data_IF_808261844373
#
_entry.id   IF_808261844373
#
_cell.length_a   1.000
_cell.length_b   1.000
_cell.length_c   1.000
_cell.angle_alpha   90.00
_cell.angle_beta   90.00
_cell.angle_gamma   90.00
#
_symmetry.space_group_name_H-M   'P 1'
#
loop_
_entity.id
_entity.type
_entity.pdbx_description
1 polymer ?
#
# COMPACT_ATOMS: atom_id res chain seq x y z
N UNK A 1 67.85 -35.76 -9.35
CA UNK A 1 67.22 -35.26 -7.94
C UNK A 1 66.68 -34.67 -7.78
N UNK A 2 66.70 -33.30 -8.68
CA UNK A 2 66.27 -31.53 -8.76
C UNK A 2 65.03 -31.08 -9.66
N UNK A 3 64.46 -32.42 -10.63
CA UNK A 3 63.35 -31.80 -11.24
C UNK A 3 62.21 -32.35 -10.58
N UNK A 4 62.09 -33.17 -9.68
CA UNK A 4 60.32 -33.39 -8.82
C UNK A 4 60.32 -32.32 -8.38
N UNK A 5 61.20 -31.71 -7.29
CA UNK A 5 60.68 -30.56 -6.39
C UNK A 5 60.18 -29.92 -7.33
N UNK A 6 60.27 -28.98 -8.61
CA UNK A 6 60.16 -27.72 -9.15
C UNK A 6 58.42 -28.21 -9.84
N UNK A 7 58.42 -29.65 -10.67
CA UNK A 7 56.97 -30.09 -10.54
C UNK A 7 56.13 -30.02 -9.61
N UNK A 8 56.57 -30.17 -8.14
CA UNK A 8 55.70 -30.17 -7.28
C UNK A 8 55.00 -28.84 -6.57
N UNK A 9 56.23 -27.86 -7.04
CA UNK A 9 55.59 -26.11 -6.69
C UNK A 9 54.78 -25.80 -7.44
N UNK A 10 55.34 -26.39 -8.58
CA UNK A 10 54.20 -25.89 -9.53
C UNK A 10 52.89 -26.38 -9.74
N UNK A 11 52.82 -27.50 -9.17
CA UNK A 11 51.58 -28.29 -9.39
C UNK A 11 50.85 -27.75 -7.64
N UNK A 12 51.06 -27.28 -6.64
CA UNK A 12 51.07 -26.59 -5.52
C UNK A 12 50.48 -24.93 -5.93
N UNK A 13 51.72 -24.47 -6.68
CA UNK A 13 51.07 -22.94 -7.31
C UNK A 13 49.77 -23.28 -8.19
N UNK A 14 49.69 -24.15 -8.75
CA UNK A 14 48.12 -24.23 -9.63
C UNK A 14 47.05 -24.42 -8.86
N UNK A 15 47.39 -25.19 -8.09
CA UNK A 15 45.73 -25.74 -6.96
C UNK A 15 45.69 -24.65 -6.66
N UNK A 16 46.68 -23.59 -5.63
CA UNK A 16 46.34 -22.35 -4.93
C UNK A 16 45.87 -21.73 -5.95
N UNK A 17 46.02 -21.29 -6.94
CA UNK A 17 45.56 -20.34 -8.04
C UNK A 17 44.21 -20.48 -8.66
N UNK A 18 44.11 -22.33 -8.53
CA UNK A 18 42.36 -22.29 -8.86
C UNK A 18 41.34 -22.43 -8.03
N UNK A 19 42.03 -22.46 -6.81
CA UNK A 19 41.41 -22.12 -5.20
C UNK A 19 41.29 -20.76 -5.28
N UNK A 20 42.02 -19.94 -5.72
CA UNK A 20 41.76 -18.69 -5.36
C UNK A 20 40.82 -17.81 -6.96
N UNK A 21 40.03 -18.55 -7.56
CA UNK A 21 39.03 -18.45 -9.05
C UNK A 21 37.80 -18.64 -8.51
N UNK A 22 37.49 -19.52 -7.22
CA UNK A 22 36.24 -19.89 -6.71
C UNK A 22 35.87 -18.15 -6.06
N UNK A 23 36.04 -17.32 -6.61
CA UNK A 23 35.29 -16.01 -5.92
C UNK A 23 33.94 -16.15 -5.86
N UNK A 24 33.65 -15.48 -4.80
CA UNK A 24 32.32 -15.60 -4.26
C UNK A 24 31.28 -15.69 -5.01
N UNK A 25 30.60 -16.62 -5.93
CA UNK A 25 29.28 -16.05 -6.18
C UNK A 25 27.97 -15.76 -5.24
N UNK A 26 28.32 -13.96 -4.99
CA UNK A 26 27.23 -13.44 -4.35
C UNK A 26 25.82 -13.68 -5.07
N UNK A 27 25.10 -14.27 -4.59
CA UNK A 27 23.82 -14.45 -5.13
C UNK A 27 23.31 -13.37 -4.21
N UNK A 28 23.16 -12.25 -4.99
CA UNK A 28 22.55 -10.46 -4.97
C UNK A 28 20.32 -11.14 -4.98
N UNK A 29 19.84 -11.16 -3.53
CA UNK A 29 18.66 -11.20 -3.61
C UNK A 29 17.96 -10.51 -4.86
N UNK A 30 16.91 -10.98 -5.13
CA UNK A 30 16.53 -9.96 -6.21
C UNK A 30 15.09 -9.53 -5.73
N UNK A 31 14.78 -8.10 -5.89
CA UNK A 31 14.29 -7.09 -5.15
C UNK A 31 12.37 -7.49 -6.39
N UNK A 32 12.00 -7.26 -5.39
CA UNK A 32 10.29 -7.51 -5.13
C UNK A 32 9.74 -6.58 -5.26
N UNK A 33 8.70 -6.18 -6.06
CA UNK A 33 8.14 -5.36 -6.40
C UNK A 33 6.50 -5.59 -5.91
N UNK A 34 5.50 -4.18 -5.17
CA UNK A 34 4.13 -4.77 -4.98
C UNK A 34 3.41 -3.60 -5.18
N UNK A 35 1.92 -3.25 -5.17
CA UNK A 35 1.17 -2.38 -5.13
C UNK A 35 -0.19 -2.86 -4.98
N UNK A 36 -0.76 -1.92 -4.33
CA UNK A 36 -2.03 -1.84 -3.83
C UNK A 36 -3.17 -2.16 -4.90
N UNK A 37 -4.16 -3.36 -4.67
CA UNK A 37 -5.38 -3.85 -5.80
C UNK A 37 -6.14 -2.84 -5.36
N UNK A 38 -6.72 -2.51 -6.50
CA UNK A 38 -8.25 -1.99 -6.07
C UNK A 38 -9.70 -2.68 -6.17
N UNK A 39 -10.80 -2.53 -5.99
CA UNK A 39 -11.97 -4.11 -5.72
C UNK A 39 -12.62 -3.78 -7.32
N UNK A 40 -12.23 -5.46 -7.81
CA UNK A 40 -12.15 -5.54 -9.03
C UNK A 40 -13.77 -6.29 -8.97
N UNK A 41 -14.94 -5.36 -9.52
CA UNK A 41 -16.21 -5.87 -9.67
C UNK A 41 -16.79 -5.41 -8.26
N UNK A 42 -17.34 -4.47 -8.18
CA UNK A 42 -18.40 -4.24 -7.57
C UNK A 42 -19.55 -5.70 -6.90
N UNK A 43 -19.51 -6.46 -5.65
CA UNK A 43 -20.45 -7.20 -5.97
C UNK A 43 -21.96 -6.85 -5.66
N UNK A 44 -22.82 -7.62 -6.07
CA UNK A 44 -24.28 -7.32 -5.91
C UNK A 44 -24.51 -7.12 -4.03
N UNK A 45 -23.83 -7.32 -3.59
CA UNK A 45 -23.53 -7.34 -2.34
C UNK A 45 -23.23 -5.67 -1.79
N UNK A 46 -22.61 -4.96 -2.63
CA UNK A 46 -21.84 -3.34 -2.48
C UNK A 46 -23.26 -2.66 -3.37
N UNK A 47 -24.76 -2.80 -3.50
CA UNK A 47 -25.60 -2.62 -3.94
C UNK A 47 -26.06 -1.19 -3.21
N UNK A 48 -24.71 -0.30 -3.08
CA UNK A 48 -25.15 1.32 -2.22
C UNK A 48 -25.84 2.01 -3.38
N UNK A 49 -26.31 2.96 -2.74
CA UNK A 49 -27.47 3.55 -3.89
C UNK A 49 -26.02 4.56 -4.44
N UNK A 50 -26.13 5.08 -5.30
CA UNK A 50 -25.48 5.97 -6.60
C UNK A 50 -25.60 7.55 -6.25
N UNK A 51 -24.69 8.32 -5.95
CA UNK A 51 -24.47 9.48 -5.99
C UNK A 51 -25.29 10.33 -6.88
N UNK A 52 -25.32 9.89 -8.33
CA UNK A 52 -25.39 10.47 -9.55
C UNK A 52 -23.79 10.76 -10.29
N UNK A 53 -24.40 10.88 -11.47
CA UNK A 53 -23.14 11.02 -12.33
C UNK A 53 -22.47 12.44 -12.71
N UNK A 54 -23.36 13.63 -11.29
CA UNK A 54 -23.03 15.12 -11.62
C UNK A 54 -22.36 15.39 -9.96
N UNK A 55 -22.35 14.15 -9.21
CA UNK A 55 -21.26 14.50 -7.76
C UNK A 55 -20.31 14.20 -7.90
N UNK A 56 -19.18 14.85 -7.30
CA UNK A 56 -17.93 14.99 -7.56
C UNK A 56 -17.47 14.78 -6.15
N UNK A 57 -16.48 14.04 -6.00
CA UNK A 57 -15.54 13.53 -4.68
C UNK A 57 -14.39 13.68 -5.09
N UNK A 58 -13.25 14.73 -4.39
CA UNK A 58 -12.12 14.59 -3.78
C UNK A 58 -11.22 13.80 -2.76
N UNK A 59 -11.09 13.10 -2.96
CA UNK A 59 -10.17 12.23 -2.04
C UNK A 59 -8.60 12.66 -1.61
N UNK A 60 -8.79 12.88 -0.56
CA UNK A 60 -7.63 13.51 -0.21
C UNK A 60 -6.98 14.91 0.51
N UNK A 61 -5.83 15.67 0.66
CA UNK A 61 -4.76 14.94 1.06
C UNK A 61 -4.85 14.18 2.02
N UNK A 62 -3.96 13.16 1.96
CA UNK A 62 -3.71 11.96 3.22
C UNK A 62 -2.51 12.71 3.73
N UNK A 63 -2.40 12.65 5.25
CA UNK A 63 -1.40 12.72 6.02
C UNK A 63 -1.04 10.74 6.46
N UNK A 64 0.51 10.95 6.25
CA UNK A 64 0.90 9.40 6.01
C UNK A 64 1.94 9.79 7.01
N UNK A 65 2.50 8.46 7.94
CA UNK A 65 3.95 8.70 8.95
C UNK A 65 4.83 8.27 8.07
N UNK A 66 5.98 8.96 8.27
CA UNK A 66 6.80 8.76 7.40
C UNK A 66 7.75 7.69 7.52
N UNK A 67 7.65 6.94 8.76
CA UNK A 67 8.20 5.50 8.63
C UNK A 67 7.37 4.47 7.55
N UNK A 68 6.03 4.86 7.20
CA UNK A 68 5.45 3.96 6.13
C UNK A 68 5.60 4.35 4.55
N UNK A 69 5.62 6.50 4.79
CA UNK A 69 5.66 6.91 3.23
C UNK A 69 7.43 6.35 3.20
N UNK A 70 7.23 4.99 2.37
CA UNK A 70 9.01 4.91 1.56
C UNK A 70 8.72 3.75 1.02
N UNK A 71 9.85 3.34 -0.18
CA UNK A 71 10.42 2.70 -1.25
C UNK A 71 10.42 1.32 -0.27
N UNK A 72 10.39 1.08 0.54
CA UNK A 72 10.33 -0.60 1.42
C UNK A 72 8.91 -0.86 1.83
N UNK A 73 8.62 -1.79 2.07
CA UNK A 73 7.06 -2.38 3.05
C UNK A 73 7.87 -2.55 4.21
N UNK A 74 6.84 -2.18 5.14
CA UNK A 74 6.91 -1.92 6.77
C UNK A 74 6.52 -3.14 7.32
N UNK A 75 6.79 -3.56 7.86
CA UNK A 75 5.91 -4.47 8.88
C UNK A 75 6.19 -4.77 10.77
N UNK A 76 5.74 -5.22 10.93
CA UNK A 76 6.19 -5.60 12.68
C UNK A 76 6.73 -7.23 13.23
N UNK A 77 7.79 -6.85 13.41
CA UNK A 77 8.81 -8.06 14.56
C UNK A 77 8.36 -8.31 15.23
N UNK A 78 7.47 -7.45 16.04
CA UNK A 78 7.30 -7.54 17.64
C UNK A 78 6.41 -5.84 17.74
N UNK A 79 6.19 -6.01 19.45
CA UNK A 79 5.58 -5.27 19.70
C UNK A 79 5.63 -3.41 19.48
N UNK A 80 6.91 -3.29 19.43
CA UNK A 80 7.79 -2.47 19.40
C UNK A 80 9.42 -2.60 18.54
N UNK A 81 9.15 -3.37 17.83
CA UNK A 81 10.23 -3.57 16.33
C UNK A 81 9.15 -3.59 15.20
N UNK A 82 9.77 -2.94 14.28
CA UNK A 82 9.35 -2.87 12.98
C UNK A 82 10.53 -3.57 12.24
N UNK A 83 10.45 -3.86 11.16
CA UNK A 83 11.02 -4.46 9.97
C UNK A 83 10.78 -3.32 8.60
N UNK A 84 11.66 -2.70 8.02
CA UNK A 84 11.97 -2.57 6.88
C UNK A 84 12.81 -3.21 5.82
N UNK A 85 11.85 -4.08 4.89
CA UNK A 85 12.87 -4.88 3.95
C UNK A 85 13.15 -3.93 3.06
N UNK A 86 14.41 -4.71 2.38
CA UNK A 86 15.30 -3.98 1.54
C UNK A 86 14.94 -4.45 0.31
N UNK A 87 14.06 -5.83 0.36
CA UNK A 87 14.14 -6.59 -1.15
C UNK A 87 12.89 -7.08 -1.64
N UNK A 88 11.96 -6.19 -0.52
CA UNK A 88 10.54 -6.18 -1.04
C UNK A 88 10.14 -4.64 -0.73
N UNK A 89 9.60 -4.19 -1.78
CA UNK A 89 9.16 -2.73 -1.91
C UNK A 89 7.84 -2.74 -2.99
N UNK A 90 7.28 -1.10 -2.51
CA UNK A 90 6.29 -0.81 -3.28
C UNK A 90 7.18 -0.69 -4.69
N UNK A 91 6.13 -0.36 -5.85
CA UNK A 91 6.40 -0.58 -7.32
C UNK A 91 6.43 1.20 -7.51
N UNK A 92 5.59 2.16 -6.74
CA UNK A 92 5.59 3.47 -6.45
C UNK A 92 5.73 4.20 -5.71
N UNK A 93 5.19 5.37 -5.22
CA UNK A 93 4.57 5.69 -3.87
C UNK A 93 3.83 4.93 -3.23
N UNK A 94 3.60 4.67 -1.67
CA UNK A 94 2.60 4.01 -1.31
C UNK A 94 1.72 5.29 -0.66
N UNK A 95 2.01 6.52 -0.98
CA UNK A 95 1.11 7.50 -0.67
C UNK A 95 0.27 8.05 -1.77
N UNK A 96 0.60 7.90 -3.13
CA UNK A 96 -0.18 7.89 -4.30
C UNK A 96 -1.50 6.56 -4.75
N UNK A 97 0.02 5.43 -4.41
CA UNK A 97 -0.94 3.99 -4.53
C UNK A 97 -2.36 3.99 -3.71
N UNK A 98 -2.32 4.66 -2.52
CA UNK A 98 -2.99 4.32 -1.34
C UNK A 98 -4.30 5.35 -1.43
N UNK A 99 -4.04 6.74 -2.39
CA UNK A 99 -5.30 7.93 -2.94
C UNK A 99 -6.02 7.10 -4.06
N UNK A 100 -4.90 6.20 -4.81
CA UNK A 100 -5.92 6.18 -6.47
C UNK A 100 -5.91 4.85 -6.00
N UNK A 101 -6.16 4.15 -5.52
CA UNK A 101 -6.91 2.84 -5.12
C UNK A 101 -8.24 3.35 -4.20
N UNK A 102 -7.93 3.80 -3.54
CA UNK A 102 -9.09 4.59 -3.32
C UNK A 102 -9.90 4.98 -3.45
N UNK A 103 -9.69 5.95 -4.74
CA UNK A 103 -10.42 6.78 -5.32
C UNK A 103 -10.85 6.13 -6.52
N UNK A 104 -10.46 4.96 -7.12
CA UNK A 104 -11.36 3.66 -7.92
C UNK A 104 -12.13 2.44 -7.03
N UNK A 105 -11.74 2.45 -5.77
CA UNK A 105 -12.90 1.92 -5.01
C UNK A 105 -14.06 3.13 -5.03
N UNK A 106 -13.85 4.08 -4.65
CA UNK A 106 -14.91 5.23 -4.21
C UNK A 106 -15.79 5.15 -5.76
N UNK A 107 -15.07 5.38 -6.57
CA UNK A 107 -15.71 5.50 -8.32
C UNK A 107 -17.00 3.89 -8.48
N UNK A 108 -16.06 3.21 -8.28
CA UNK A 108 -17.05 2.10 -8.24
C UNK A 108 -17.97 1.52 -7.32
N UNK A 109 -18.02 2.17 -6.20
CA UNK A 109 -18.96 1.88 -4.90
C UNK A 109 -19.92 2.83 -5.14
N UNK A 110 -19.72 4.18 -5.73
CA UNK A 110 -20.73 5.61 -5.62
C UNK A 110 -20.91 5.21 -6.76
N UNK A 111 -20.80 4.48 -7.95
CA UNK A 111 -21.11 4.68 -9.41
C UNK A 111 -21.19 5.97 -9.94
N UNK A 112 -19.94 6.82 -10.06
CA UNK A 112 -19.74 8.21 -10.35
C UNK A 112 -17.85 7.88 -11.42
N UNK A 113 -18.01 8.54 -12.31
CA UNK A 113 -16.77 8.57 -12.88
C UNK A 113 -15.72 9.84 -11.87
N UNK A 114 -16.66 10.93 -11.14
CA UNK A 114 -16.46 11.85 -11.09
C UNK A 114 -15.66 11.86 -9.65
N UNK A 115 -14.79 11.11 -9.62
CA UNK A 115 -13.69 10.67 -8.32
C UNK A 115 -12.25 10.99 -8.49
N UNK A 116 -11.49 11.98 -7.94
CA UNK A 116 -10.37 12.11 -8.13
C UNK A 116 -9.39 12.25 -6.86
N UNK A 117 -8.46 11.49 -6.88
CA UNK A 117 -7.30 11.41 -5.83
C UNK A 117 -6.53 12.87 -5.94
N UNK A 118 -6.05 13.60 -4.46
CA UNK A 118 -5.33 14.75 -4.80
C UNK A 118 -3.70 14.38 -5.17
N UNK A 119 -3.18 15.64 -5.68
CA UNK A 119 -3.60 16.62 -6.17
C UNK A 119 -4.75 16.21 -7.11
N UNK A 120 -6.41 17.01 -7.34
CA UNK A 120 -6.70 16.61 -8.69
C UNK A 120 -6.25 18.33 -9.30
N UNK A 121 -6.86 18.75 -10.41
CA UNK A 121 -6.76 19.57 -11.36
C UNK A 121 -7.17 21.21 -11.25
N UNK A 122 -7.00 22.29 -11.49
CA UNK A 122 -7.94 23.04 -10.95
C UNK A 122 -9.32 23.24 -11.63
N UNK A 123 -9.53 22.50 -12.55
CA UNK A 123 -10.84 22.16 -13.33
C UNK A 123 -12.14 22.10 -12.36
N UNK A 124 -11.09 20.85 -11.14
CA UNK A 124 -11.84 19.37 -11.08
C UNK A 124 -12.25 20.24 -9.35
N UNK A 125 -13.49 20.55 -9.36
CA UNK A 125 -14.33 21.39 -8.18
C UNK A 125 -15.11 20.07 -7.40
N UNK A 126 -14.92 19.55 -6.19
CA UNK A 126 -15.50 18.45 -5.84
C UNK A 126 -16.49 18.97 -4.87
N UNK A 127 -17.52 18.02 -5.07
CA UNK A 127 -18.89 18.42 -3.77
C UNK A 127 -18.38 18.14 -2.45
N UNK A 128 -17.68 16.98 -2.59
CA UNK A 128 -17.62 16.68 -0.78
C UNK A 128 -15.86 16.25 -1.32
N UNK A 129 -15.29 16.47 -0.03
CA UNK A 129 -14.01 15.99 0.08
C UNK A 129 -13.35 15.23 1.27
N UNK A 130 -12.50 14.19 0.98
CA UNK A 130 -12.60 13.20 1.89
C UNK A 130 -10.93 13.35 2.26
N UNK A 131 -10.91 14.15 3.32
CA UNK A 131 -9.48 14.42 4.07
C UNK A 131 -9.01 13.02 4.96
N UNK A 132 -7.70 12.78 4.74
CA UNK A 132 -7.43 11.62 5.79
C UNK A 132 -6.30 11.50 6.80
N UNK A 133 -6.21 11.23 7.95
CA UNK A 133 -4.70 11.17 8.55
C UNK A 133 -4.51 9.64 9.21
N UNK A 134 -3.34 9.08 8.11
CA UNK A 134 -2.93 7.49 8.60
C UNK A 134 -2.45 7.57 10.15
N UNK A 135 -3.06 6.88 11.02
CA UNK A 135 -2.60 6.86 12.53
C UNK A 135 -1.47 4.88 12.44
N UNK A 136 -1.70 4.63 11.48
CA UNK A 136 -1.17 3.42 11.51
C UNK A 136 -1.48 2.59 10.04
N UNK A 137 -0.75 1.88 9.64
CA UNK A 137 -0.66 1.08 7.98
C UNK A 137 0.58 0.37 8.21
N UNK A 138 0.18 -0.91 8.95
CA UNK A 138 1.35 -1.97 8.72
C UNK A 138 0.54 -3.44 9.66
N UNK A 139 1.34 -4.53 9.86
CA UNK A 139 1.07 -5.62 10.11
C UNK A 139 2.06 -6.27 10.34
N UNK A 140 1.50 -7.37 10.88
CA UNK A 140 2.73 -8.67 10.75
C UNK A 140 2.27 -9.76 9.80
N UNK A 141 3.33 -9.93 9.06
CA UNK A 141 3.55 -11.35 7.95
C UNK A 141 3.25 -12.21 8.32
N UNK A 142 2.32 -12.90 7.87
CA UNK A 142 1.58 -14.36 7.98
C UNK A 142 1.09 -14.33 9.68
N UNK A 143 0.45 -12.80 10.03
CA UNK A 143 -0.72 -13.06 10.77
C UNK A 143 -1.98 -12.11 10.71
N UNK A 144 -1.55 -10.65 10.45
CA UNK A 144 -2.42 -9.74 10.18
C UNK A 144 -1.48 -8.43 9.73
N UNK A 145 -2.69 -7.37 8.46
CA UNK A 145 -2.89 -6.08 7.98
C UNK A 145 -3.35 -5.51 9.19
N UNK A 146 -2.94 -4.25 9.48
CA UNK A 146 -4.18 -3.27 10.21
C UNK A 146 -4.24 -1.76 9.86
N UNK A 147 -5.08 -1.08 9.50
CA UNK A 147 -5.19 0.33 9.16
C UNK A 147 -5.87 1.37 10.26
N UNK A 148 -4.88 1.83 11.32
CA UNK A 148 -6.05 2.90 11.98
C UNK A 148 -5.52 4.22 11.24
N UNK A 149 -6.72 4.54 11.28
CA UNK A 149 -6.91 6.05 10.35
C UNK A 149 -7.88 6.84 10.76
N UNK A 150 -7.68 8.02 10.90
CA UNK A 150 -9.03 8.85 10.98
C UNK A 150 -9.18 9.81 9.54
N UNK A 151 -10.49 9.70 9.17
CA UNK A 151 -10.96 10.36 8.08
C UNK A 151 -12.52 11.15 8.56
N UNK A 152 -12.47 12.68 7.17
CA UNK A 152 -13.04 13.48 7.71
C UNK A 152 -13.55 14.19 5.73
N UNK A 153 -15.08 13.77 6.21
CA UNK A 153 -15.97 14.43 5.00
C UNK A 153 -16.09 16.01 5.15
N UNK A 154 -15.62 16.92 3.66
CA UNK A 154 -16.60 18.06 4.24
C UNK A 154 -17.19 18.36 2.90
N UNK A 155 -17.97 19.58 2.71
CA UNK A 155 -18.51 19.72 1.64
C UNK A 155 -17.82 20.42 0.41
N UNK A 156 -18.19 21.15 -0.31
CA UNK A 156 -17.50 22.14 -1.09
C UNK A 156 -16.67 22.97 -0.64
N UNK A 157 -16.61 23.47 0.33
CA UNK A 157 -16.16 24.47 1.41
C UNK A 157 -15.39 23.44 2.29
N UNK A 158 -13.71 23.65 2.67
CA UNK A 158 -13.47 23.02 3.52
C UNK A 158 -13.76 23.38 5.24
N UNK A 159 -14.38 24.29 5.21
CA UNK A 159 -15.03 24.77 6.41
C UNK A 159 -16.43 24.12 6.97
N UNK A 160 -17.05 23.68 5.68
CA UNK A 160 -18.30 22.56 5.72
C UNK A 160 -18.18 21.28 6.30
N UNK A 161 -17.66 21.17 7.60
CA UNK A 161 -17.93 19.80 8.28
C UNK A 161 -18.95 18.62 8.36
N UNK A 162 -18.95 17.86 7.59
CA UNK A 162 -19.89 16.86 7.83
C UNK A 162 -19.99 15.68 8.39
N UNK A 163 -18.75 15.03 8.25
CA UNK A 163 -18.80 13.99 9.18
C UNK A 163 -16.80 13.84 9.53
N UNK A 164 -17.07 13.11 10.51
CA UNK A 164 -15.41 13.10 11.11
C UNK A 164 -15.59 11.21 11.95
N UNK A 165 -14.92 10.20 11.72
CA UNK A 165 -14.70 9.19 11.80
C UNK A 165 -13.23 8.67 12.21
N UNK A 166 -13.33 7.85 12.89
CA UNK A 166 -12.09 7.09 13.14
C UNK A 166 -12.14 5.41 12.81
N UNK A 167 -11.32 4.73 11.66
CA UNK A 167 -11.41 3.43 11.61
C UNK A 167 -10.60 3.11 11.64
N UNK A 168 -10.38 1.45 12.85
CA UNK A 168 -9.34 1.03 12.74
C UNK A 168 -10.11 -0.73 11.98
N UNK A 169 -9.30 -0.94 11.04
CA UNK A 169 -9.81 -2.11 10.36
C UNK A 169 -8.54 -3.27 10.24
N UNK A 170 -8.61 -4.38 10.45
CA UNK A 170 -7.90 -5.66 10.91
C UNK A 170 -7.96 -6.55 9.91
N UNK A 171 -7.10 -7.07 8.93
CA UNK A 171 -7.27 -8.54 8.07
C UNK A 171 -6.56 -9.05 8.16
N UNK A 172 -6.88 -10.24 8.39
CA UNK A 172 -6.22 -11.80 8.34
C UNK A 172 -4.91 -11.56 7.13
N UNK A 173 -3.46 -11.79 6.79
CA UNK A 173 -2.79 -12.28 6.41
C UNK A 173 -2.42 -13.81 6.07
N UNK A 174 -3.04 -14.63 5.11
CA UNK A 174 -2.98 -16.16 5.08
C UNK A 174 -2.17 -16.94 5.43
N UNK A 175 -1.00 -16.41 4.33
CA UNK A 175 0.41 -17.28 4.61
C UNK A 175 1.79 -16.00 4.91
N UNK A 176 2.57 -16.65 5.30
CA UNK A 176 3.40 -15.86 5.54
C UNK A 176 4.81 -15.22 4.66
N UNK A 177 4.24 -14.41 3.43
CA UNK A 177 4.67 -13.93 2.30
C UNK A 177 4.35 -12.74 1.95
N UNK A 178 4.52 -11.61 1.41
CA UNK A 178 4.60 -10.16 1.12
C UNK A 178 3.66 -10.39 0.40
N UNK A 179 2.92 -10.98 -0.53
CA UNK A 179 2.09 -11.01 -1.76
C UNK A 179 1.09 -10.95 -0.85
N UNK A 180 0.89 -12.16 -0.26
CA UNK A 180 -0.92 -12.65 1.02
C UNK A 180 -0.83 -11.14 1.75
N UNK A 181 0.84 -10.70 2.37
CA UNK A 181 0.62 -9.43 3.21
C UNK A 181 -0.21 -8.14 2.55
N UNK A 182 0.19 -7.71 1.12
CA UNK A 182 -0.02 -6.79 0.17
C UNK A 182 -1.52 -7.22 -0.28
N UNK A 183 -2.08 -7.96 -0.27
CA UNK A 183 -3.13 -8.49 0.01
C UNK A 183 -4.15 -8.25 0.71
N UNK A 184 -3.77 -8.50 2.13
CA UNK A 184 -4.46 -8.40 2.89
C UNK A 184 -5.09 -6.66 3.27
N UNK A 185 -3.52 -5.55 2.89
CA UNK A 185 -3.62 -4.10 2.90
C UNK A 185 -4.85 -3.83 1.94
N UNK A 186 -4.70 -4.46 0.83
CA UNK A 186 -6.01 -4.43 -0.56
C UNK A 186 -7.28 -4.61 0.18
N UNK A 187 -7.38 -5.54 0.80
CA UNK A 187 -8.61 -5.96 1.37
C UNK A 187 -9.23 -4.59 2.85
N UNK A 188 -7.98 -3.85 3.15
CA UNK A 188 -8.50 -2.76 4.26
C UNK A 188 -8.84 -1.83 3.45
N UNK A 189 -8.10 -1.60 2.28
CA UNK A 189 -8.96 -0.53 1.84
C UNK A 189 -10.26 -0.49 0.97
N UNK A 190 -10.55 -1.48 0.85
CA UNK A 190 -11.37 -1.87 -0.07
C UNK A 190 -12.35 -1.93 1.50
N UNK A 191 -12.26 -2.28 2.22
CA UNK A 191 -13.39 -1.89 3.27
C UNK A 191 -13.37 -0.57 4.28
N UNK A 192 -12.21 0.02 3.66
CA UNK A 192 -12.39 1.95 4.23
C UNK A 192 -13.06 2.25 3.14
N UNK A 193 -13.42 1.68 1.76
CA UNK A 193 -14.24 2.47 0.54
C UNK A 193 -15.22 2.21 0.99
N UNK A 194 -15.78 0.91 1.51
CA UNK A 194 -16.95 0.66 1.57
C UNK A 194 -17.52 1.47 2.98
N UNK A 195 -16.78 2.13 4.02
CA UNK A 195 -17.36 2.92 5.09
C UNK A 195 -17.52 4.58 4.69
N UNK A 196 -16.48 4.96 3.83
CA UNK A 196 -16.31 6.30 2.98
C UNK A 196 -17.61 6.29 2.63
N UNK A 197 -18.09 5.20 1.45
CA UNK A 197 -19.20 5.46 0.65
C UNK A 197 -20.33 5.60 1.02
N UNK A 198 -20.74 4.55 2.07
CA UNK A 198 -21.93 4.43 2.65
C UNK A 198 -22.21 6.05 3.31
N UNK A 199 -21.02 6.67 4.63
CA UNK A 199 -21.44 7.75 4.43
C UNK A 199 -21.55 8.84 4.05
N UNK A 200 -20.82 9.15 2.33
CA UNK A 200 -21.19 9.94 0.98
C UNK A 200 -22.60 9.75 0.78
N UNK A 201 -23.23 8.79 0.96
CA UNK A 201 -23.97 8.11 0.35
C UNK A 201 -25.38 8.73 1.13
N UNK A 202 -24.90 8.62 3.02
CA UNK A 202 -26.41 9.09 3.49
C UNK A 202 -25.90 10.58 3.67
N UNK A 203 -25.05 11.40 3.89
CA UNK A 203 -25.15 12.49 3.79
C UNK A 203 -25.65 13.31 2.39
N UNK A 204 -25.62 12.90 1.09
CA UNK A 204 -25.72 13.27 0.17
C UNK A 204 -27.70 12.86 0.28
N UNK A 205 -28.26 12.12 0.44
CA UNK A 205 -29.79 11.84 0.92
C UNK A 205 -30.27 12.69 1.86
N UNK A 206 -29.21 13.14 2.82
CA UNK A 206 -29.95 14.71 3.73
C UNK A 206 -30.12 15.38 3.55
N UNK A 207 -29.33 15.95 2.15
CA UNK A 207 -29.98 17.15 1.35
C UNK A 207 -31.03 17.38 0.74
#
# INVERSE_FOLDING_TARGET
MMTNTYLSKIGLAVCMAILMLTGCRSATTPIEFYALTPLIGATEADNTASLGDDVAVGVGPLQMPKIIDRPQIVSRAGRNRINVDEFHRWAGSIYEDFLTVLALNLSSLLKTNRVAAYPWEEYFDPDYRVYMEVNQFDGRIGDYALLNITWTITGRQPTDLLRVRNSVIKEAVQSANYEDYVAAESRILAALSREIARELIAIHADK
#
